data_IF_651460135951
#
_entry.id   IF_651460135951
#
_cell.length_a   1.000
_cell.length_b   1.000
_cell.length_c   1.000
_cell.angle_alpha   90.00
_cell.angle_beta   90.00
_cell.angle_gamma   90.00
#
_symmetry.space_group_name_H-M   'P 1'
#
loop_
_entity.id
_entity.type
_entity.pdbx_description
1 polymer ?
#
# COMPACT_ATOMS: atom_id res chain seq x y z
N UNK A 1 16.53 -17.71 3.38
CA UNK A 1 15.08 -17.37 4.36
C UNK A 1 16.35 -16.08 5.23
N UNK A 2 15.83 -15.03 5.08
CA UNK A 2 16.16 -13.85 5.72
C UNK A 2 15.60 -12.86 5.98
N UNK A 3 14.72 -12.70 7.00
CA UNK A 3 13.71 -11.60 7.22
C UNK A 3 14.82 -11.10 8.15
N UNK A 4 15.24 -9.44 7.55
CA UNK A 4 16.11 -8.75 8.13
C UNK A 4 15.48 -7.73 8.60
N UNK A 5 15.47 -7.74 10.03
CA UNK A 5 15.06 -6.59 10.97
C UNK A 5 16.00 -5.70 10.87
N UNK A 6 15.57 -4.24 10.46
CA UNK A 6 16.29 -3.18 10.38
C UNK A 6 15.61 -1.90 11.37
N UNK A 7 16.88 -1.89 12.15
CA UNK A 7 16.80 -0.53 13.12
C UNK A 7 15.92 0.52 12.60
N UNK A 8 15.29 1.42 13.53
CA UNK A 8 14.88 2.81 13.18
C UNK A 8 15.40 3.67 11.83
N UNK A 9 16.95 3.50 12.30
CA UNK A 9 18.18 4.63 11.95
C UNK A 9 18.24 3.93 10.52
N UNK A 10 17.69 3.13 10.05
CA UNK A 10 18.23 2.25 8.87
C UNK A 10 17.16 2.15 7.70
N UNK A 11 16.26 2.69 8.63
CA UNK A 11 14.97 2.40 7.31
C UNK A 11 14.99 2.88 6.46
N UNK A 12 15.47 4.01 6.49
CA UNK A 12 15.39 5.07 5.09
C UNK A 12 16.85 4.51 4.00
N UNK A 13 17.42 3.46 4.24
CA UNK A 13 18.37 2.91 3.20
C UNK A 13 18.53 2.29 2.34
N UNK A 14 18.80 2.62 0.97
CA UNK A 14 18.55 1.94 -0.50
C UNK A 14 18.76 0.39 0.22
N UNK A 15 17.98 -0.72 -1.12
CA UNK A 15 18.25 -1.62 -0.65
C UNK A 15 16.56 -2.86 -0.88
N UNK A 16 15.81 -1.79 -0.89
CA UNK A 16 14.40 -2.25 -1.23
C UNK A 16 13.74 -1.58 -2.40
N UNK A 17 13.54 -2.27 -3.32
CA UNK A 17 12.36 -1.81 -4.22
C UNK A 17 10.74 -1.39 -4.08
N UNK A 18 10.50 -2.15 -3.32
CA UNK A 18 9.33 -1.36 -3.16
C UNK A 18 8.76 -1.88 -1.37
N UNK A 19 8.27 -0.05 -1.22
CA UNK A 19 8.25 -0.39 0.57
C UNK A 19 6.55 -0.54 0.24
N UNK A 20 6.30 -1.35 1.37
CA UNK A 20 5.15 -1.04 2.26
C UNK A 20 4.90 -0.62 3.44
N UNK A 21 3.60 -0.04 3.04
CA UNK A 21 2.99 1.21 4.42
C UNK A 21 1.43 0.35 4.77
N UNK A 22 1.19 0.91 6.04
CA UNK A 22 -0.24 0.99 6.21
C UNK A 22 -0.56 2.48 6.07
N UNK A 23 -2.02 2.16 6.62
CA UNK A 23 -2.94 3.46 6.64
C UNK A 23 -2.26 4.48 7.91
N UNK A 24 -1.89 5.62 7.48
CA UNK A 24 -1.29 6.78 8.19
C UNK A 24 -1.92 6.75 9.86
N UNK A 25 -2.58 6.57 10.16
CA UNK A 25 -3.14 6.14 11.26
C UNK A 25 -3.06 4.97 11.82
N UNK A 26 -2.36 4.14 11.66
CA UNK A 26 -1.59 3.00 12.05
C UNK A 26 0.07 3.02 12.41
N UNK A 27 0.81 4.12 11.42
CA UNK A 27 2.04 4.22 11.88
C UNK A 27 2.76 5.21 12.01
N UNK A 28 3.78 5.95 13.42
CA UNK A 28 4.57 7.28 12.32
C UNK A 28 4.78 6.97 11.15
N UNK A 29 5.63 6.12 10.92
CA UNK A 29 5.94 6.06 9.38
C UNK A 29 5.41 5.95 8.42
N UNK A 30 4.30 5.79 8.27
CA UNK A 30 3.35 5.66 7.14
C UNK A 30 3.29 7.40 7.07
N UNK A 31 2.99 8.15 8.07
CA UNK A 31 3.50 9.73 7.97
C UNK A 31 4.16 10.29 7.54
N UNK A 32 5.42 10.03 8.19
CA UNK A 32 6.92 10.59 7.40
C UNK A 32 7.14 10.40 6.20
N UNK A 33 6.79 8.76 6.01
CA UNK A 33 6.86 8.41 3.75
C UNK A 33 5.91 9.69 3.51
N UNK A 34 4.76 10.07 4.17
CA UNK A 34 3.81 10.34 3.33
C UNK A 34 4.07 11.44 2.73
N UNK A 35 4.36 12.54 3.87
CA UNK A 35 5.10 13.89 4.31
C UNK A 35 6.18 13.87 3.11
N UNK A 36 7.32 12.65 2.68
CA UNK A 36 8.06 12.61 1.70
C UNK A 36 7.50 12.70 0.34
N UNK A 37 6.40 12.02 0.39
CA UNK A 37 5.74 11.81 -1.02
C UNK A 37 4.79 13.06 -1.36
N UNK A 38 5.04 13.94 -1.07
CA UNK A 38 3.89 15.27 -0.66
C UNK A 38 2.37 15.06 -0.41
N UNK A 39 2.29 14.43 0.53
CA UNK A 39 0.76 13.44 1.03
C UNK A 39 0.10 13.10 -0.41
N UNK A 40 0.61 12.44 -1.17
CA UNK A 40 0.06 11.37 -1.41
C UNK A 40 -1.17 10.19 -1.39
N UNK A 41 -0.50 9.94 -0.22
CA UNK A 41 -1.14 8.67 0.17
C UNK A 41 -2.32 9.11 1.08
N UNK A 42 -2.62 10.49 1.94
CA UNK A 42 -3.32 11.03 2.50
C UNK A 42 -4.46 11.87 1.56
N UNK A 43 -4.20 12.38 0.43
CA UNK A 43 -4.89 12.90 -0.25
C UNK A 43 -5.46 11.95 -1.18
N UNK A 44 -5.07 10.69 -1.31
CA UNK A 44 -5.61 9.49 -1.92
C UNK A 44 -7.18 9.08 -0.93
N UNK A 45 -6.51 8.94 -0.11
CA UNK A 45 -6.89 8.30 0.83
C UNK A 45 -8.71 9.40 1.25
N UNK A 46 -8.28 10.55 0.97
CA UNK A 46 -9.95 11.36 1.14
C UNK A 46 -10.31 11.53 -0.49
N UNK A 47 -10.01 10.97 -1.31
CA UNK A 47 -10.66 10.93 -2.69
C UNK A 47 -12.18 10.40 -2.74
N UNK A 48 -12.99 11.60 -3.01
CA UNK A 48 -14.21 11.04 -3.29
C UNK A 48 -14.36 11.19 -4.89
N UNK A 49 -14.82 9.76 -5.30
CA UNK A 49 -15.29 9.72 -6.88
C UNK A 49 -16.56 10.96 -7.35
N UNK A 50 -16.14 11.54 -8.12
CA UNK A 50 -17.23 12.10 -8.53
C UNK A 50 -18.20 12.18 -8.62
N UNK A 51 -19.74 12.28 -8.50
CA UNK A 51 -20.51 11.71 -8.52
C UNK A 51 -21.03 12.32 -9.91
N UNK A 52 -21.58 11.36 -10.95
CA UNK A 52 -21.98 11.07 -12.45
C UNK A 52 -22.79 12.84 -12.20
N UNK A 53 -22.86 13.80 -13.59
CA UNK A 53 -23.05 14.87 -13.69
C UNK A 53 -24.56 15.05 -13.73
N UNK A 54 -25.95 15.46 -13.38
CA UNK A 54 -27.10 15.25 -13.43
C UNK A 54 -27.95 14.82 -14.81
N UNK A 55 -27.51 15.68 -15.47
CA UNK A 55 -27.96 15.34 -16.76
C UNK A 55 -27.71 13.80 -17.49
N UNK A 56 -26.61 13.46 -17.30
CA UNK A 56 -26.07 12.34 -17.08
C UNK A 56 -27.38 11.11 -16.81
N UNK A 57 -27.37 11.54 -15.52
CA UNK A 57 -28.07 10.47 -15.17
C UNK A 57 -29.62 10.84 -15.39
N UNK A 58 -30.23 12.24 -15.65
CA UNK A 58 -31.24 11.91 -16.20
C UNK A 58 -31.54 11.30 -17.45
N UNK A 59 -30.82 11.16 -18.53
CA UNK A 59 -30.60 10.95 -19.67
C UNK A 59 -30.37 8.70 -19.32
N UNK A 60 -29.50 8.35 -18.22
CA UNK A 60 -29.31 7.19 -18.08
C UNK A 60 -31.06 6.80 -17.54
N UNK A 61 -31.39 7.35 -16.57
CA UNK A 61 -32.61 6.86 -16.37
C UNK A 61 -33.94 6.78 -16.99
N UNK A 62 -33.92 7.66 -18.21
CA UNK A 62 -35.13 7.77 -19.32
C UNK A 62 -34.65 6.65 -20.23
N UNK A 63 -33.11 6.27 -20.60
CA UNK A 63 -33.10 5.47 -21.64
C UNK A 63 -33.19 4.15 -20.97
N UNK A 64 -33.30 3.68 -20.11
CA UNK A 64 -32.77 2.59 -19.43
C UNK A 64 -32.28 1.77 -19.27
N UNK A 65 -31.25 2.37 -19.14
CA UNK A 65 -29.20 2.20 -19.25
C UNK A 65 -28.76 1.83 -18.22
N UNK A 66 -28.28 0.71 -17.72
CA UNK A 66 -27.85 0.46 -16.39
C UNK A 66 -26.42 1.10 -16.29
N UNK A 67 -26.24 1.09 -14.93
CA UNK A 67 -24.80 2.45 -14.69
C UNK A 67 -23.97 1.65 -14.01
N UNK A 68 -23.39 1.18 -15.29
CA UNK A 68 -22.18 0.93 -15.28
C UNK A 68 -20.64 1.50 -14.01
N UNK A 69 -21.33 1.19 -13.09
CA UNK A 69 -20.55 2.16 -11.63
C UNK A 69 -19.90 0.69 -10.87
N UNK A 70 -18.63 0.34 -11.49
CA UNK A 70 -17.55 -0.64 -10.43
C UNK A 70 -17.69 -0.25 -9.04
N UNK A 71 -17.90 -0.98 -8.14
CA UNK A 71 -18.15 -0.94 -6.80
C UNK A 71 -16.42 0.03 -6.82
N UNK A 72 -16.74 1.21 -5.77
CA UNK A 72 -14.83 1.23 -5.41
C UNK A 72 -14.68 0.60 -4.19
N UNK A 73 -14.28 -0.32 -4.36
CA UNK A 73 -13.66 -0.75 -3.37
C UNK A 73 -12.04 -0.13 -2.50
N UNK A 74 -12.27 0.73 -1.64
CA UNK A 74 -10.85 1.34 -1.02
C UNK A 74 -9.62 0.13 -1.59
N UNK A 75 -8.54 0.80 -2.00
CA UNK A 75 -7.85 0.00 -3.16
C UNK A 75 -6.17 0.52 -2.63
N UNK A 76 -5.89 -0.77 -2.51
CA UNK A 76 -4.33 -0.32 -2.06
C UNK A 76 -3.34 0.41 -3.40
N UNK A 77 -2.87 1.64 -2.62
CA UNK A 77 -2.06 2.87 -3.58
C UNK A 77 -0.88 2.71 -4.06
N UNK A 78 -0.70 2.65 -5.18
CA UNK A 78 1.16 2.38 -5.84
C UNK A 78 1.43 3.88 -6.22
N UNK A 79 2.68 3.61 -5.03
CA UNK A 79 3.24 5.29 -5.68
C UNK A 79 4.76 5.33 -6.35
N UNK A 80 4.77 5.77 -7.45
CA UNK A 80 6.34 5.83 -7.50
C UNK A 80 7.22 7.00 -7.00
N UNK A 81 8.02 6.57 -5.89
CA UNK A 81 9.08 7.37 -5.38
C UNK A 81 10.18 7.41 -5.72
N UNK A 82 11.02 7.06 -6.79
CA UNK A 82 12.19 6.43 -7.27
C UNK A 82 13.25 8.39 -7.16
N UNK A 83 12.37 9.52 -7.23
CA UNK A 83 12.64 10.67 -6.96
C UNK A 83 12.36 11.47 -6.03
N UNK A 84 11.79 10.72 -4.86
CA UNK A 84 12.05 11.30 -3.26
C UNK A 84 11.94 10.15 -2.11
N UNK A 85 12.10 8.73 -2.80
CA UNK A 85 12.99 7.96 -1.29
C UNK A 85 13.64 6.88 -2.29
N UNK A 86 14.41 6.80 -1.50
CA UNK A 86 16.01 4.98 -1.97
C UNK A 86 14.47 4.02 -2.70
N UNK A 87 13.53 3.93 -3.07
CA UNK A 87 12.59 2.79 -3.30
C UNK A 87 12.30 3.37 -4.94
N UNK A 88 11.80 2.35 -5.59
CA UNK A 88 11.21 2.49 -7.04
C UNK A 88 9.70 3.17 -6.49
N UNK A 89 8.87 2.23 -5.78
CA UNK A 89 7.88 2.23 -5.02
C UNK A 89 7.08 2.46 -3.54
N UNK A 90 6.56 2.75 -3.50
CA UNK A 90 5.36 2.94 -2.52
C UNK A 90 4.36 2.24 -2.41
N UNK A 91 3.92 1.54 -1.61
CA UNK A 91 2.39 0.61 -1.52
C UNK A 91 1.76 0.74 -0.01
N UNK A 92 0.91 1.90 -0.56
CA UNK A 92 -0.21 1.81 1.28
C UNK A 92 -1.24 0.97 1.21
N UNK A 93 -1.38 -0.05 2.08
CA UNK A 93 -2.45 -0.76 1.99
C UNK A 93 -3.36 -0.03 2.63
N UNK A 94 -4.74 -0.63 2.84
CA UNK A 94 -5.75 0.24 3.76
C UNK A 94 -5.69 -1.45 4.96
N UNK A 95 -5.66 -2.27 4.15
CA UNK A 95 -5.62 -3.64 5.58
C UNK A 95 -4.43 -4.55 4.91
N UNK A 96 -4.00 -4.76 6.06
CA UNK A 96 -2.78 -5.82 5.68
C UNK A 96 -2.94 -7.30 5.21
N UNK A 97 -3.63 -7.24 3.70
CA UNK A 97 -4.51 -8.37 3.24
C UNK A 97 -2.90 -9.11 2.41
N UNK A 98 -2.34 -9.92 3.01
CA UNK A 98 -0.85 -10.62 2.35
C UNK A 98 -1.39 -11.15 0.72
N UNK A 99 -2.80 -11.46 0.79
CA UNK A 99 -2.84 -12.32 -0.30
C UNK A 99 -2.93 -11.25 -1.63
N UNK A 100 -3.46 -10.02 -1.53
CA UNK A 100 -3.53 -8.65 -1.97
C UNK A 100 -2.51 -8.13 -2.28
N UNK A 101 -1.12 -8.27 -1.64
CA UNK A 101 -0.18 -7.65 -1.04
C UNK A 101 1.14 -8.78 -2.46
N UNK A 102 0.27 -10.17 -1.86
CA UNK A 102 1.33 -11.09 -3.28
C UNK A 102 0.75 -10.70 -4.55
N UNK A 103 -0.02 -10.68 -4.96
CA UNK A 103 -0.65 -10.12 -6.26
C UNK A 103 0.01 -9.07 -7.18
N UNK A 104 0.08 -7.99 -6.21
CA UNK A 104 0.73 -6.49 -6.48
C UNK A 104 2.39 -7.25 -6.38
N UNK A 105 2.86 -7.39 -5.68
CA UNK A 105 4.40 -8.42 -5.94
C UNK A 105 4.60 -9.12 -7.12
N UNK A 106 3.61 -9.81 -7.50
CA UNK A 106 3.81 -10.60 -8.63
C UNK A 106 3.62 -9.90 -10.02
N UNK A 107 2.63 -9.16 -10.00
CA UNK A 107 2.39 -7.97 -11.06
C UNK A 107 3.41 -7.11 -11.39
N UNK A 108 4.42 -6.97 -10.05
CA UNK A 108 5.51 -5.82 -10.22
C UNK A 108 7.22 -6.75 -10.39
N UNK A 109 6.82 -8.34 -10.57
CA UNK A 109 7.93 -9.12 -11.38
C UNK A 109 8.71 -9.56 -9.89
N UNK A 110 8.60 -9.89 -8.71
CA UNK A 110 9.33 -9.97 -7.39
C UNK A 110 9.84 -8.59 -6.98
N UNK A 111 9.74 -8.02 -6.89
CA UNK A 111 10.98 -6.50 -6.22
C UNK A 111 11.02 -6.97 -5.00
N UNK A 112 12.42 -6.37 -4.32
CA UNK A 112 12.58 -6.81 -2.88
C UNK A 112 11.69 -5.64 -2.38
N UNK A 113 11.50 -6.40 -0.86
CA UNK A 113 10.49 -6.00 -0.49
C UNK A 113 10.83 -5.58 0.95
N UNK A 114 10.74 -4.11 1.14
CA UNK A 114 10.59 -3.29 3.04
C UNK A 114 9.06 -2.76 3.60
N UNK A 115 9.20 -3.89 4.74
CA UNK A 115 7.79 -3.66 5.54
C UNK A 115 7.62 -2.55 6.43
N UNK A 116 6.98 -1.69 6.25
CA UNK A 116 7.18 -0.70 7.76
C UNK A 116 5.35 -1.40 8.37
N UNK A 117 5.85 -2.00 10.08
CA UNK A 117 4.99 -2.75 9.91
C UNK A 117 4.72 -1.89 11.31
N UNK A 118 2.75 -1.58 11.45
CA UNK A 118 2.68 -0.67 12.92
C UNK A 118 3.06 -1.57 14.14
N UNK A 119 3.38 -0.57 15.04
CA UNK A 119 2.84 -1.39 16.15
C UNK A 119 1.73 -2.30 16.94
N UNK A 120 0.53 -1.86 16.74
CA UNK A 120 -0.50 -2.88 16.67
C UNK A 120 -0.02 -4.13 16.17
N UNK A 121 0.60 -4.42 15.57
CA UNK A 121 0.90 -5.65 14.77
C UNK A 121 1.89 -6.34 15.34
N UNK A 122 1.56 -7.40 16.15
CA UNK A 122 2.46 -8.74 16.61
C UNK A 122 3.32 -8.70 14.97
N UNK A 123 4.59 -8.71 14.95
CA UNK A 123 5.58 -8.61 14.04
C UNK A 123 5.88 -10.29 14.28
N UNK A 124 5.72 -11.18 15.05
CA UNK A 124 6.13 -12.73 15.12
C UNK A 124 5.23 -12.98 14.44
N UNK A 125 3.94 -12.93 14.76
CA UNK A 125 2.89 -13.04 13.94
C UNK A 125 2.62 -12.79 12.86
N UNK A 126 3.63 -11.77 12.54
CA UNK A 126 2.94 -11.32 10.98
C UNK A 126 3.81 -12.09 10.20
N UNK A 127 5.58 -12.38 10.48
CA UNK A 127 6.25 -12.67 9.92
C UNK A 127 5.70 -14.74 9.72
N UNK A 128 5.36 -15.38 10.94
CA UNK A 128 4.39 -16.31 10.59
C UNK A 128 3.64 -16.38 9.30
N UNK A 129 2.46 -15.58 9.16
CA UNK A 129 1.72 -14.99 8.22
C UNK A 129 2.22 -15.08 6.93
N UNK A 130 2.99 -14.25 7.06
CA UNK A 130 3.73 -14.06 5.84
C UNK A 130 4.56 -15.37 5.08
N UNK A 131 5.19 -16.22 6.05
CA UNK A 131 5.77 -17.66 5.56
C UNK A 131 4.75 -18.18 4.94
N UNK A 132 3.76 -17.75 5.59
CA UNK A 132 2.12 -19.10 5.10
C UNK A 132 2.08 -19.15 3.60
N UNK A 133 1.84 -17.52 3.26
CA UNK A 133 1.68 -16.97 2.17
C UNK A 133 2.41 -16.50 1.29
N UNK A 134 3.17 -16.47 1.20
CA UNK A 134 4.16 -15.72 0.30
C UNK A 134 5.08 -16.78 0.22
N UNK A 135 5.36 -18.19 0.92
CA UNK A 135 6.25 -18.52 0.87
C UNK A 135 8.02 -18.35 1.31
N UNK A 136 9.02 -18.54 0.66
CA UNK A 136 10.46 -18.28 1.06
C UNK A 136 10.91 -17.31 0.80
N UNK A 137 10.27 -15.87 0.44
CA UNK A 137 10.78 -14.31 0.56
C UNK A 137 11.24 -13.59 1.29
N UNK A 138 12.39 -13.65 0.76
CA UNK A 138 13.32 -12.55 1.75
C UNK A 138 12.51 -11.21 1.37
N UNK A 139 12.62 -10.75 2.75
CA UNK A 139 12.06 -9.44 3.28
C UNK A 139 12.79 -8.73 4.17
N UNK A 140 12.70 -7.17 4.27
CA UNK A 140 13.52 -6.59 5.04
C UNK A 140 12.37 -6.03 5.96
N UNK A 141 11.87 -5.94 7.56
CA UNK A 141 10.85 -5.42 8.19
C UNK A 141 11.37 -4.15 9.47
N UNK A 142 11.06 -3.31 9.36
CA UNK A 142 10.79 -2.03 10.05
C UNK A 142 10.05 -1.95 10.96
N UNK A 143 10.08 -2.30 12.31
CA UNK A 143 9.21 -2.08 13.35
C UNK A 143 9.28 -0.23 14.23
N UNK A 144 8.28 -0.38 14.40
CA UNK A 144 8.09 0.97 15.12
C UNK A 144 7.92 1.32 16.46
#
# INVERSE_FOLDING_TARGET
MGVTSLPSTQALTPGADLWVIGTSTESPWALKLDWALNFQVLRAATHQRPELARDLNEVLNETGLERVVAPVTKRDLLIAADMNLPCRWVLSLDTWDLAALKKTAEGLGHPALRIFLPRAIDSEKFVRQWTEAMGERDFQLVVE
#
